data_IF_576988113597
#
_entry.id   IF_576988113597
#
_cell.length_a   1.000
_cell.length_b   1.000
_cell.length_c   1.000
_cell.angle_alpha   90.00
_cell.angle_beta   90.00
_cell.angle_gamma   90.00
#
_symmetry.space_group_name_H-M   'P 1'
#
loop_
_entity.id
_entity.type
_entity.pdbx_description
1 polymer ?
#
# COMPACT_ATOMS: atom_id res chain seq x y z
N UNK A 1 -11.73 2.62 7.41
CA UNK A 1 -12.35 1.97 7.26
C UNK A 1 -11.91 0.28 8.08
N UNK A 2 -12.49 0.16 9.27
CA UNK A 2 -11.35 -0.68 10.79
C UNK A 2 -12.00 -2.24 10.05
N UNK A 3 -12.43 -2.21 9.41
CA UNK A 3 -12.88 -3.53 8.66
C UNK A 3 -11.86 -4.34 7.97
N UNK A 4 -10.91 -3.14 7.39
CA UNK A 4 -9.78 -4.26 6.20
C UNK A 4 -8.48 -3.97 6.79
N UNK A 5 -8.18 -4.18 8.32
CA UNK A 5 -7.07 -4.20 8.96
C UNK A 5 -6.96 -5.00 9.43
N UNK A 6 -7.29 -6.38 9.42
CA UNK A 6 -7.39 -7.81 10.20
C UNK A 6 -6.81 -8.98 9.89
N UNK A 7 -5.25 -8.32 10.12
CA UNK A 7 -3.66 -9.12 9.99
C UNK A 7 -3.77 -10.70 9.99
N UNK A 8 -4.97 -10.85 10.59
CA UNK A 8 -5.07 -12.66 11.17
C UNK A 8 -6.43 -13.43 9.81
N UNK A 9 -6.45 -12.43 9.13
CA UNK A 9 -7.88 -13.06 8.20
C UNK A 9 -7.31 -12.54 6.88
N UNK A 10 -6.91 -12.88 5.54
CA UNK A 10 -7.06 -12.88 4.56
C UNK A 10 -7.56 -13.57 3.83
N UNK A 11 -8.75 -12.91 3.02
CA UNK A 11 -10.01 -13.22 2.44
C UNK A 11 -11.19 -12.56 2.82
N UNK A 12 -10.83 -11.43 3.46
CA UNK A 12 -11.89 -10.55 3.33
C UNK A 12 -12.35 -9.35 2.51
N UNK A 13 -13.66 -9.34 2.44
CA UNK A 13 -14.00 -8.39 1.11
C UNK A 13 -13.87 -7.05 1.51
N UNK A 14 -13.49 -6.00 1.00
CA UNK A 14 -13.14 -4.66 1.03
C UNK A 14 -14.70 -3.93 1.97
N UNK A 15 -14.57 -3.39 2.71
CA UNK A 15 -16.03 -2.89 2.79
C UNK A 15 -15.81 -1.29 3.72
N UNK A 16 -15.91 -0.33 3.70
CA UNK A 16 -16.08 1.28 4.16
C UNK A 16 -17.42 1.45 4.18
N UNK A 17 -18.38 0.63 5.72
CA UNK A 17 -19.67 0.91 5.58
C UNK A 17 -19.89 2.32 6.58
N UNK A 18 -18.93 2.73 7.30
CA UNK A 18 -19.42 4.43 8.16
C UNK A 18 -19.17 5.32 7.33
N UNK A 19 -18.32 5.16 6.10
CA UNK A 19 -17.77 6.61 4.93
C UNK A 19 -18.76 6.52 4.18
N UNK A 20 -19.20 5.46 3.50
CA UNK A 20 -19.46 5.11 2.19
C UNK A 20 -18.84 5.85 1.03
N UNK A 21 -17.81 6.13 0.97
CA UNK A 21 -16.58 6.93 0.24
C UNK A 21 -15.95 5.52 -0.88
N UNK A 22 -15.96 4.80 -1.19
CA UNK A 22 -15.75 3.54 -2.10
C UNK A 22 -16.66 2.66 -2.65
N UNK A 23 -18.10 3.47 -2.71
CA UNK A 23 -19.13 1.80 -3.68
C UNK A 23 -19.03 1.21 -4.71
N UNK A 24 -17.90 1.85 -5.45
CA UNK A 24 -17.43 1.16 -6.28
C UNK A 24 -16.51 0.19 -6.27
N UNK A 25 -15.34 0.00 -5.31
CA UNK A 25 -15.17 -1.09 -4.73
C UNK A 25 -15.80 -2.14 -4.24
N UNK A 26 -16.85 -1.90 -3.18
CA UNK A 26 -17.38 -2.49 -2.95
C UNK A 26 -18.96 -3.62 -3.67
N UNK A 27 -18.56 -2.82 -4.94
CA UNK A 27 -19.56 -3.40 -5.89
C UNK A 27 -18.88 -4.55 -6.40
N UNK A 28 -17.64 -4.68 -6.76
CA UNK A 28 -16.53 -5.11 -7.54
C UNK A 28 -16.05 -6.38 -6.31
N UNK A 29 -15.82 -7.53 -6.91
CA UNK A 29 -15.16 -8.97 -6.43
C UNK A 29 -13.91 -8.60 -5.81
N UNK A 30 -13.63 -8.33 -4.70
CA UNK A 30 -12.14 -7.76 -4.13
C UNK A 30 -12.29 -7.81 -2.79
N UNK A 31 -11.21 -8.84 -2.55
CA UNK A 31 -10.89 -9.54 -1.31
C UNK A 31 -9.29 -9.31 -1.32
N UNK A 32 -9.16 -8.68 -0.08
CA UNK A 32 -7.99 -8.94 0.65
C UNK A 32 -7.47 -9.93 0.76
N UNK A 33 -6.30 -10.06 0.36
CA UNK A 33 -4.92 -11.39 0.44
C UNK A 33 -3.44 -11.07 2.18
N UNK A 34 -3.16 -9.80 2.14
CA UNK A 34 -2.44 -9.42 2.85
C UNK A 34 -3.43 -7.94 3.29
N UNK A 35 -2.83 -8.26 4.75
CA UNK A 35 -3.54 -7.14 5.80
C UNK A 35 -2.36 -6.37 6.62
N UNK A 36 -1.80 -5.16 6.63
CA UNK A 36 -1.09 -4.58 7.51
C UNK A 36 -1.34 -3.09 8.49
N UNK A 37 -0.92 -3.24 9.57
CA UNK A 37 -1.82 -2.29 10.39
C UNK A 37 -0.83 -1.78 11.54
N UNK A 38 -0.77 -0.06 11.63
CA UNK A 38 -0.32 0.04 13.25
C UNK A 38 1.51 -0.42 13.76
N UNK A 39 1.90 -0.21 12.44
CA UNK A 39 3.30 -1.11 12.41
C UNK A 39 3.81 0.13 13.35
N UNK A 40 4.98 -0.60 14.50
CA UNK A 40 5.53 -0.87 16.03
C UNK A 40 6.64 0.71 15.32
N UNK A 41 6.61 1.12 14.36
CA UNK A 41 7.47 1.96 14.20
C UNK A 41 7.14 3.21 13.44
N UNK A 42 6.11 3.26 12.48
CA UNK A 42 6.15 4.08 11.50
C UNK A 42 4.53 4.04 11.82
N UNK A 43 3.78 3.30 12.13
CA UNK A 43 2.36 3.61 12.24
C UNK A 43 1.70 2.86 10.48
N UNK A 44 2.41 2.35 10.20
CA UNK A 44 2.18 2.31 8.44
C UNK A 44 1.11 1.15 8.37
N UNK A 45 0.15 1.26 7.22
CA UNK A 45 -1.29 0.44 7.26
C UNK A 45 -1.29 0.85 6.41
N UNK A 46 -2.08 -0.66 5.87
CA UNK A 46 -2.63 -0.71 4.48
C UNK A 46 -3.15 -2.21 4.19
N UNK A 47 -2.95 -2.85 2.70
CA UNK A 47 -3.04 -3.71 2.44
C UNK A 47 -3.49 -4.37 0.91
N UNK A 48 -2.64 -5.61 0.32
CA UNK A 48 -2.70 -5.68 -1.08
C UNK A 48 -4.04 -6.96 -1.03
N UNK A 49 -4.91 -6.43 -1.59
CA UNK A 49 -6.08 -7.05 -2.66
C UNK A 49 -5.80 -7.63 -4.16
N UNK A 50 -6.73 -8.32 -4.31
CA UNK A 50 -7.03 -9.11 -5.63
C UNK A 50 -8.80 -8.47 -6.04
N UNK A 51 -8.79 -8.00 -7.01
CA UNK A 51 -9.80 -7.62 -7.86
C UNK A 51 -10.39 -8.10 -8.94
N UNK A 52 -11.18 -9.22 -8.94
CA UNK A 52 -11.90 -10.33 -10.41
C UNK A 52 -12.37 -9.34 -11.39
N UNK A 53 -13.13 -9.05 -10.48
CA UNK A 53 -13.66 -7.44 -11.73
C UNK A 53 -13.23 -7.00 -12.86
N UNK A 54 -11.98 -6.48 -12.38
CA UNK A 54 -11.16 -5.62 -13.20
C UNK A 54 -9.76 -6.03 -13.37
N UNK A 55 -9.94 -7.08 -12.86
CA UNK A 55 -8.22 -7.89 -13.02
C UNK A 55 -7.02 -6.92 -12.61
N UNK A 56 -7.23 -6.81 -11.22
CA UNK A 56 -6.26 -5.97 -10.73
C UNK A 56 -5.89 -6.89 -9.25
N UNK A 57 -4.36 -6.57 -9.18
CA UNK A 57 -3.69 -6.61 -7.94
C UNK A 57 -3.57 -5.64 -7.33
N UNK A 58 -4.03 -5.25 -6.12
CA UNK A 58 -3.67 -3.73 -5.73
C UNK A 58 -3.32 -3.56 -4.26
N UNK A 59 -2.04 -2.63 -4.05
CA UNK A 59 -1.47 -2.60 -3.06
C UNK A 59 -1.76 -0.94 -2.79
N UNK A 60 -2.39 -0.76 -1.57
CA UNK A 60 -3.16 0.09 -0.80
C UNK A 60 -2.69 0.75 0.39
N UNK A 61 -1.82 1.84 0.54
CA UNK A 61 -1.42 2.42 1.81
C UNK A 61 -2.40 3.53 2.54
N UNK A 62 -2.53 3.54 3.78
CA UNK A 62 -3.51 4.45 4.70
C UNK A 62 -2.67 5.82 4.51
N UNK A 63 -3.33 6.85 4.53
CA UNK A 63 -2.78 8.13 4.98
C UNK A 63 -2.87 8.19 6.73
N UNK A 64 -2.31 9.39 7.25
CA UNK A 64 -2.34 9.73 8.75
C UNK A 64 -3.58 9.94 8.99
N UNK A 65 -3.97 9.76 9.86
CA UNK A 65 -5.21 9.90 10.79
C UNK A 65 -4.96 11.51 11.41
N UNK A 66 -3.88 12.30 11.48
CA UNK A 66 -4.00 13.48 11.89
C UNK A 66 -3.07 14.65 10.86
N UNK A 67 -3.83 14.42 9.34
CA UNK A 67 -2.95 15.01 8.07
C UNK A 67 -2.99 16.46 8.30
N UNK A 68 -3.46 17.45 9.61
CA UNK A 68 -3.27 18.96 9.85
C UNK A 68 -1.95 19.05 10.35
N UNK A 69 -1.68 18.09 11.52
CA UNK A 69 -0.57 17.88 12.39
C UNK A 69 0.82 17.86 11.55
N UNK A 70 0.94 16.96 10.91
CA UNK A 70 1.59 16.08 9.90
C UNK A 70 2.24 17.25 8.81
N UNK A 71 1.37 18.12 8.63
CA UNK A 71 1.81 18.93 7.45
C UNK A 71 2.32 20.85 8.50
N UNK A 72 2.08 20.78 9.65
CA UNK A 72 2.24 21.77 10.45
C UNK A 72 3.65 21.47 11.08
N UNK A 73 4.01 20.13 11.51
CA UNK A 73 5.27 19.64 12.22
C UNK A 73 6.36 18.73 11.52
N UNK A 74 5.83 18.48 9.69
CA UNK A 74 6.84 17.58 8.86
C UNK A 74 8.42 18.31 8.15
N UNK A 75 9.29 17.98 8.60
CA UNK A 75 10.56 18.05 8.54
C UNK A 75 10.87 16.73 7.36
N UNK A 76 11.56 17.11 5.97
CA UNK A 76 11.65 16.21 5.15
C UNK A 76 12.73 15.72 4.53
N UNK A 77 13.77 15.18 5.48
CA UNK A 77 14.91 14.97 5.38
C UNK A 77 15.06 13.78 4.37
N UNK A 78 16.13 13.76 3.27
CA UNK A 78 16.31 12.62 2.48
C UNK A 78 17.23 11.72 3.24
N UNK A 79 17.48 10.63 2.61
CA UNK A 79 18.12 9.18 3.22
C UNK A 79 18.19 8.38 1.52
N UNK A 80 19.65 7.86 1.37
CA UNK A 80 20.17 7.45 0.63
C UNK A 80 19.30 6.11 0.75
N UNK A 81 18.54 5.51 -1.03
CA UNK A 81 17.79 4.26 -0.80
C UNK A 81 18.43 3.00 -1.55
N UNK A 82 18.49 1.77 -1.08
CA UNK A 82 18.55 0.73 -2.25
C UNK A 82 17.91 0.15 -3.18
N UNK A 83 17.10 1.25 -3.57
CA UNK A 83 15.67 0.96 -4.85
C UNK A 83 16.63 1.43 -6.35
N UNK A 84 17.56 2.40 -5.66
CA UNK A 84 18.21 2.72 -6.98
C UNK A 84 19.69 3.40 -7.01
N UNK A 85 20.66 3.03 -8.03
CA UNK A 85 22.09 3.82 -7.40
C UNK A 85 21.86 5.24 -7.64
N UNK A 86 22.24 5.66 -6.94
CA UNK A 86 22.60 7.50 -6.05
C UNK A 86 21.38 7.93 -5.86
N UNK A 87 19.90 7.28 -5.48
CA UNK A 87 18.39 7.47 -4.97
C UNK A 87 18.64 8.06 -3.99
N UNK A 88 17.66 9.41 -3.86
CA UNK A 88 17.06 9.35 -2.05
C UNK A 88 15.57 9.68 -2.32
N UNK A 89 15.40 9.26 -1.19
CA UNK A 89 13.88 9.20 -0.84
C UNK A 89 13.49 9.83 0.57
N UNK A 90 13.01 10.55 1.00
CA UNK A 90 12.12 11.08 2.13
C UNK A 90 12.40 9.85 3.36
N UNK A 91 13.12 10.47 4.22
CA UNK A 91 13.19 9.26 5.31
C UNK A 91 12.17 8.84 6.22
N UNK A 92 10.97 9.60 6.58
CA UNK A 92 9.77 8.96 7.09
C UNK A 92 9.33 7.79 6.75
N UNK A 93 8.84 8.87 4.79
CA UNK A 93 8.16 7.60 3.84
C UNK A 93 8.93 6.31 3.89
N UNK A 94 10.46 6.47 3.43
CA UNK A 94 11.34 5.14 3.33
C UNK A 94 10.99 4.36 4.18
N UNK A 95 11.34 4.80 5.71
CA UNK A 95 11.13 3.96 6.97
C UNK A 95 9.69 2.95 6.90
N UNK A 96 8.60 3.59 6.47
CA UNK A 96 7.25 3.78 6.66
C UNK A 96 7.61 1.94 5.66
N UNK A 97 8.10 2.27 4.13
CA UNK A 97 8.01 1.25 3.16
C UNK A 97 9.03 0.49 3.84
N UNK A 98 10.19 0.48 3.96
CA UNK A 98 11.06 -0.67 4.69
C UNK A 98 10.67 -1.59 5.87
N UNK A 99 9.36 -0.96 6.68
CA UNK A 99 9.01 -1.53 7.92
C UNK A 99 8.04 -2.36 6.98
N UNK A 100 7.02 -2.29 5.83
CA UNK A 100 5.95 -3.13 5.62
C UNK A 100 6.70 -3.87 4.54
N UNK A 101 8.04 -3.34 3.90
CA UNK A 101 8.75 -4.06 2.30
C UNK A 101 8.48 -5.41 2.30
N UNK A 102 9.07 -6.02 3.48
CA UNK A 102 9.12 -7.99 3.32
C UNK A 102 7.99 -8.33 3.08
N UNK A 103 6.92 -8.50 3.79
CA UNK A 103 5.53 -9.06 3.63
C UNK A 103 4.41 -8.86 2.49
N UNK A 104 4.87 -7.18 2.39
CA UNK A 104 4.24 -6.63 1.12
C UNK A 104 4.21 -7.27 -0.03
N UNK A 105 5.80 -7.23 -0.20
CA UNK A 105 5.82 -7.74 -1.71
C UNK A 105 6.05 -9.02 -1.88
N UNK A 106 6.07 -10.14 -0.70
CA UNK A 106 6.01 -11.36 -0.71
C UNK A 106 3.93 -11.62 -1.35
N UNK A 107 3.45 -11.14 -0.72
CA UNK A 107 2.24 -11.12 -1.07
C UNK A 107 1.87 -10.42 -2.26
N UNK A 108 2.61 -9.43 -2.45
CA UNK A 108 1.92 -9.07 -4.40
C UNK A 108 2.48 -9.60 -5.18
N UNK A 109 3.74 -10.48 -4.68
CA UNK A 109 4.45 -11.20 -5.65
C UNK A 109 3.51 -12.93 -5.44
N UNK A 110 3.28 -12.92 -4.62
CA UNK A 110 2.21 -14.42 -4.22
C UNK A 110 0.66 -14.39 -5.22
N UNK A 111 0.10 -13.06 -5.15
CA UNK A 111 -1.15 -12.83 -5.83
C UNK A 111 -0.84 -12.20 -7.28
N UNK A 112 0.45 -11.89 -7.80
CA UNK A 112 0.25 -11.75 -8.97
C UNK A 112 0.31 -12.98 -9.76
N UNK A 113 1.67 -14.19 -8.98
CA UNK A 113 2.03 -14.96 -9.37
C UNK A 113 0.93 -15.95 -9.68
N UNK A 114 -0.58 -15.96 -8.83
CA UNK A 114 -1.60 -16.31 -9.18
C UNK A 114 -2.21 -15.98 -9.71
N UNK A 115 -2.18 -14.38 -10.54
CA UNK A 115 -3.22 -13.87 -11.25
C UNK A 115 -2.55 -13.45 -12.54
N UNK A 116 -1.35 -13.68 -13.49
CA UNK A 116 -0.48 -13.25 -13.99
C UNK A 116 -1.04 -12.58 -15.00
N UNK A 117 -2.07 -12.08 -15.25
CA UNK A 117 -2.97 -11.66 -16.54
C UNK A 117 -3.65 -10.09 -15.76
N UNK A 118 -3.45 -10.11 -14.50
CA UNK A 118 -3.87 -8.66 -13.66
C UNK A 118 -2.61 -8.02 -13.51
N UNK A 119 -3.03 -6.16 -13.17
CA UNK A 119 -2.27 -5.47 -13.14
C UNK A 119 -1.99 -5.09 -12.04
N UNK A 120 -1.09 -4.76 -11.75
CA UNK A 120 -0.44 -4.04 -10.50
C UNK A 120 -0.99 -2.92 -10.74
N UNK A 121 -1.56 -2.10 -8.99
CA UNK A 121 -1.81 -0.97 -9.33
C UNK A 121 -1.36 -0.52 -7.86
N UNK A 122 -0.43 0.24 -7.19
CA UNK A 122 0.04 0.89 -6.29
C UNK A 122 -0.86 2.18 -5.95
N UNK A 123 -1.72 2.26 -4.83
CA UNK A 123 -2.34 3.49 -4.38
C UNK A 123 -2.48 3.79 -3.60
N UNK A 124 -2.42 5.59 -2.83
CA UNK A 124 -2.35 6.13 -1.58
C UNK A 124 -2.90 7.34 -1.90
N UNK A 125 -3.11 8.21 -0.60
CA UNK A 125 -3.97 9.32 -0.10
C UNK A 125 -2.98 9.91 1.11
N UNK A 126 -2.47 11.30 0.61
CA UNK A 126 -1.90 12.15 1.94
C UNK A 126 -0.56 11.15 1.78
N UNK A 127 0.14 11.17 3.53
CA UNK A 127 1.04 10.56 3.76
C UNK A 127 1.17 9.33 2.83
N UNK A 128 -0.13 8.41 2.41
CA UNK A 128 -0.07 7.21 2.34
C UNK A 128 0.19 6.88 0.61
N UNK A 129 0.20 8.20 -0.19
CA UNK A 129 0.46 8.66 -1.46
C UNK A 129 2.07 8.42 -1.81
N UNK A 130 2.78 8.75 -0.87
CA UNK A 130 4.24 9.38 -0.75
C UNK A 130 5.06 7.98 -0.51
N UNK A 131 4.33 6.75 0.11
CA UNK A 131 4.54 5.20 0.41
C UNK A 131 4.16 4.77 -0.64
N UNK A 132 3.18 4.96 -1.20
CA UNK A 132 2.90 4.34 -2.55
C UNK A 132 3.99 4.69 -3.94
N UNK A 133 3.95 5.75 -3.74
CA UNK A 133 5.26 5.88 -4.70
C UNK A 133 6.84 5.57 -5.07
N UNK A 134 7.02 5.50 -3.48
CA UNK A 134 7.59 4.77 -3.21
C UNK A 134 8.43 3.01 -3.47
N UNK A 135 7.63 2.56 -2.98
CA UNK A 135 6.67 0.95 -3.19
C UNK A 135 6.86 0.90 -4.69
N UNK A 136 6.29 2.12 -5.37
CA UNK A 136 5.73 1.48 -7.33
C UNK A 136 7.31 1.70 -7.79
N UNK A 137 8.15 2.59 -6.80
CA UNK A 137 9.57 2.64 -7.68
C UNK A 137 10.21 1.27 -7.44
N UNK A 138 10.20 1.25 -6.25
CA UNK A 138 11.58 -0.61 -5.76
C UNK A 138 10.51 -1.72 -7.19
N UNK A 139 8.87 -1.57 -7.12
CA UNK A 139 8.19 -2.99 -7.64
C UNK A 139 8.71 -2.72 -8.93
N UNK A 140 9.02 -1.45 -9.92
CA UNK A 140 8.90 -1.76 -11.38
C UNK A 140 10.55 -1.93 -11.16
N UNK A 141 11.76 -1.66 -9.96
CA UNK A 141 12.73 -1.85 -10.05
C UNK A 141 13.16 -3.20 -10.49
N UNK A 142 12.46 -4.06 -9.75
CA UNK A 142 12.22 -5.76 -9.47
C UNK A 142 11.86 -5.71 -10.69
N UNK A 143 11.19 -5.56 -11.60
CA UNK A 143 10.61 -6.02 -13.15
C UNK A 143 8.66 -6.35 -13.15
N UNK A 144 8.44 -5.39 -11.92
CA UNK A 144 7.32 -5.84 -12.38
C UNK A 144 6.38 -4.54 -12.69
N UNK A 145 5.69 -4.71 -13.79
CA UNK A 145 4.96 -3.50 -14.08
C UNK A 145 3.69 -3.27 -13.22
N UNK A 146 3.62 -1.64 -12.53
CA UNK A 146 3.06 -1.43 -11.63
C UNK A 146 1.83 -0.01 -12.29
N UNK A 147 0.96 0.34 -12.23
CA UNK A 147 0.54 1.46 -12.25
C UNK A 147 0.72 2.69 -10.96
N UNK A 148 0.37 3.75 -10.84
CA UNK A 148 0.56 4.47 -9.82
C UNK A 148 -0.92 5.49 -9.54
#
# INVERSE_FOLDING_TARGET
>A
CPGNNNITKGGTKLSCPLSNNCPLVEADDVTTVYEFENSLLTDVTGYVAVDNTRSLTVLAFRGSESVRNFLADADFPTVPTDICSGCEADQGFYNSWLEARTDVTSALHSAAAANPSYKVVVVGHSLGGAIAAIAAAEIRDQGTDADL
#
